data_IF_363569506335
#
_entry.id   IF_363569506335
#
_cell.length_a   1.000
_cell.length_b   1.000
_cell.length_c   1.000
_cell.angle_alpha   90.00
_cell.angle_beta   90.00
_cell.angle_gamma   90.00
#
_symmetry.space_group_name_H-M   'P 1'
#
loop_
_entity.id
_entity.type
_entity.pdbx_description
1 polymer ?
#
# COMPACT_ATOMS: atom_id res chain seq x y z
N UNK A 1 21.79 -27.53 10.74
CA UNK A 1 21.55 -26.02 10.14
C UNK A 1 22.48 -25.21 10.47
N UNK A 2 22.56 -24.35 9.84
CA UNK A 2 23.60 -23.21 9.24
C UNK A 2 23.88 -22.57 10.91
N UNK A 3 24.36 -21.97 11.66
CA UNK A 3 25.09 -21.19 12.70
C UNK A 3 25.49 -19.92 12.07
N UNK A 4 25.36 -19.31 13.13
CA UNK A 4 25.46 -18.15 13.27
C UNK A 4 25.93 -16.93 14.32
N UNK A 5 26.66 -15.76 14.53
CA UNK A 5 26.80 -15.13 15.72
C UNK A 5 25.97 -13.95 16.04
N UNK A 6 25.21 -13.68 17.22
CA UNK A 6 24.45 -12.72 17.61
C UNK A 6 25.01 -12.04 18.78
N UNK A 7 24.77 -10.90 18.68
CA UNK A 7 25.18 -10.25 19.77
C UNK A 7 23.36 -9.55 20.25
N UNK A 8 23.03 -10.36 21.75
CA UNK A 8 21.61 -10.39 22.23
C UNK A 8 21.34 -10.10 23.32
N UNK A 9 20.63 -9.23 23.66
CA UNK A 9 19.97 -9.16 25.11
C UNK A 9 19.25 -10.10 26.17
N UNK A 10 19.97 -10.22 26.89
CA UNK A 10 19.54 -11.71 27.99
C UNK A 10 18.77 -11.25 28.65
N UNK A 11 18.74 -10.27 29.29
CA UNK A 11 16.97 -10.09 30.34
C UNK A 11 17.45 -8.47 30.49
N UNK A 12 16.37 -7.61 31.21
CA UNK A 12 16.18 -6.34 31.57
C UNK A 12 17.20 -5.61 32.16
N UNK A 13 17.97 -4.71 31.63
CA UNK A 13 19.27 -3.87 33.02
C UNK A 13 20.24 -4.80 32.65
N UNK A 14 20.18 -5.86 32.05
CA UNK A 14 21.70 -7.08 31.98
C UNK A 14 22.62 -6.39 30.81
N UNK A 15 23.86 -6.78 31.03
CA UNK A 15 25.10 -6.66 29.47
C UNK A 15 24.84 -6.93 28.11
N UNK A 16 24.78 -7.23 27.05
CA UNK A 16 24.64 -7.22 25.81
C UNK A 16 25.81 -8.95 26.22
N UNK A 17 25.05 -10.24 25.27
CA UNK A 17 26.06 -11.44 25.22
C UNK A 17 26.12 -11.40 24.05
N UNK A 18 27.21 -12.30 23.62
CA UNK A 18 27.47 -13.30 21.86
C UNK A 18 27.03 -14.07 22.41
N UNK A 19 26.38 -14.62 21.25
CA UNK A 19 25.77 -15.93 21.50
C UNK A 19 25.61 -16.77 20.24
N UNK A 20 25.66 -18.32 20.26
CA UNK A 20 25.57 -18.38 18.74
C UNK A 20 24.18 -18.65 18.34
N UNK A 21 23.26 -18.64 17.18
CA UNK A 21 22.16 -19.03 17.13
C UNK A 21 21.98 -19.64 15.35
N UNK A 22 20.78 -20.42 15.44
CA UNK A 22 20.54 -21.07 14.17
C UNK A 22 20.71 -19.22 12.90
N UNK A 23 21.13 -19.48 11.54
CA UNK A 23 21.01 -18.79 10.52
C UNK A 23 19.57 -19.06 10.56
N UNK A 24 18.36 -17.66 10.25
CA UNK A 24 16.86 -17.68 10.02
C UNK A 24 16.45 -17.79 8.48
N UNK A 25 15.80 -19.01 8.17
CA UNK A 25 15.49 -19.35 6.95
C UNK A 25 14.12 -17.90 6.10
N UNK A 26 14.49 -17.59 5.23
CA UNK A 26 13.44 -16.69 5.06
C UNK A 26 12.20 -17.28 4.38
N UNK A 27 11.05 -16.61 4.94
CA UNK A 27 9.69 -17.13 4.13
C UNK A 27 9.84 -16.51 2.88
N UNK A 28 8.39 -16.84 2.32
CA UNK A 28 8.98 -16.99 0.65
C UNK A 28 8.92 -16.26 -0.08
N UNK A 29 8.37 -14.75 0.67
CA UNK A 29 8.23 -13.34 0.19
C UNK A 29 9.25 -12.74 0.96
N UNK A 30 10.26 -12.95 1.53
CA UNK A 30 11.08 -12.39 2.15
C UNK A 30 12.87 -12.79 1.79
N UNK A 31 13.48 -11.81 1.93
CA UNK A 31 15.01 -11.91 1.91
C UNK A 31 16.09 -11.85 3.18
N UNK A 32 16.61 -13.20 2.89
CA UNK A 32 17.74 -13.32 3.90
C UNK A 32 19.18 -12.43 3.35
N UNK A 33 19.37 -11.72 4.77
CA UNK A 33 20.42 -10.47 4.14
C UNK A 33 21.39 -10.51 5.29
N UNK A 34 22.83 -10.93 4.31
CA UNK A 34 23.80 -10.45 5.48
C UNK A 34 24.36 -9.30 5.73
N UNK A 35 24.17 -8.73 6.65
CA UNK A 35 24.05 -7.12 6.99
C UNK A 35 25.76 -6.75 7.77
N UNK A 36 25.62 -5.41 7.05
CA UNK A 36 26.51 -4.75 7.86
C UNK A 36 25.87 -3.69 8.95
N UNK A 37 26.25 -4.29 10.05
CA UNK A 37 25.25 -3.55 11.49
C UNK A 37 25.11 -1.97 11.64
N UNK A 38 24.22 -1.44 11.41
CA UNK A 38 23.91 -0.01 11.96
C UNK A 38 22.92 0.24 13.07
N UNK A 39 23.52 0.20 14.33
CA UNK A 39 22.84 0.49 15.56
C UNK A 39 22.06 1.64 15.86
N UNK A 40 20.39 1.56 15.99
CA UNK A 40 20.11 2.86 16.62
C UNK A 40 19.89 2.78 18.31
N UNK A 41 20.48 3.23 18.88
CA UNK A 41 19.82 3.41 20.70
C UNK A 41 18.52 4.26 20.69
N UNK A 42 17.18 3.75 20.48
CA UNK A 42 15.91 4.01 21.04
C UNK A 42 15.09 3.81 22.16
N UNK A 43 16.32 2.73 22.74
CA UNK A 43 15.33 1.81 24.11
C UNK A 43 14.97 0.79 23.06
N UNK A 44 15.24 -0.30 24.07
CA UNK A 44 15.29 -1.83 23.58
C UNK A 44 13.98 -2.33 23.94
N UNK A 45 13.27 -2.35 22.43
CA UNK A 45 11.59 -2.68 22.55
C UNK A 45 11.59 -4.09 22.14
N UNK A 46 12.89 -4.93 22.86
CA UNK A 46 12.22 -6.37 23.31
C UNK A 46 11.34 -6.79 23.95
N UNK A 47 10.34 -7.40 23.95
CA UNK A 47 9.13 -8.05 25.20
C UNK A 47 10.00 -9.26 25.90
N UNK A 48 9.09 -10.38 26.31
CA UNK A 48 9.85 -11.57 27.05
C UNK A 48 10.66 -12.42 26.55
N UNK A 49 10.40 -11.78 25.14
CA UNK A 49 11.69 -12.89 24.60
C UNK A 49 12.96 -12.62 24.01
N UNK A 50 13.52 -13.05 25.87
CA UNK A 50 15.15 -12.81 26.03
C UNK A 50 15.22 -14.88 26.26
N UNK A 51 16.87 -15.22 25.52
CA UNK A 51 17.91 -13.60 24.79
C UNK A 51 17.51 -13.46 23.46
N UNK A 52 17.72 -12.57 22.85
CA UNK A 52 17.35 -11.96 21.58
C UNK A 52 18.10 -11.11 21.08
N UNK A 53 18.69 -10.87 19.53
CA UNK A 53 19.50 -9.87 19.06
C UNK A 53 18.01 -8.34 18.96
N UNK A 54 18.84 -7.27 18.72
CA UNK A 54 18.22 -6.06 18.93
C UNK A 54 18.90 -5.51 17.32
N UNK A 55 17.84 -4.15 17.12
CA UNK A 55 18.32 -3.06 16.05
C UNK A 55 17.38 -3.41 14.78
N UNK A 56 16.82 -2.63 14.66
CA UNK A 56 15.82 -2.71 13.40
C UNK A 56 16.33 -1.88 12.24
N UNK A 57 17.33 -0.97 11.96
CA UNK A 57 17.88 -0.80 11.13
C UNK A 57 19.12 -1.08 10.82
N UNK A 58 18.17 -2.00 9.45
CA UNK A 58 19.24 -2.99 8.49
C UNK A 58 20.05 -2.50 7.09
N UNK A 59 21.16 -2.76 7.08
CA UNK A 59 22.05 -2.54 5.78
C UNK A 59 22.88 -3.93 5.58
N UNK A 60 23.03 -4.25 4.17
CA UNK A 60 23.36 -5.64 4.27
C UNK A 60 23.24 -6.00 2.49
N UNK A 61 23.81 -7.14 2.39
CA UNK A 61 23.55 -7.87 0.97
C UNK A 61 22.34 -8.86 0.82
N UNK A 62 21.83 -8.94 -0.13
CA UNK A 62 21.16 -10.58 -0.26
C UNK A 62 21.73 -11.25 0.03
N UNK A 63 21.55 -12.60 0.51
CA UNK A 63 22.46 -13.71 0.68
C UNK A 63 21.62 -14.68 0.08
N UNK A 64 20.42 -14.93 0.72
CA UNK A 64 19.41 -16.35 -0.21
C UNK A 64 17.86 -15.25 -0.07
N UNK A 65 17.13 -15.63 -1.19
CA UNK A 65 16.04 -14.97 -1.58
C UNK A 65 14.93 -16.12 -1.06
N UNK A 66 13.28 -15.60 -1.14
CA UNK A 66 11.96 -16.58 -0.61
C UNK A 66 11.92 -17.14 -1.89
N UNK A 67 10.97 -18.29 -2.19
CA UNK A 67 10.53 -18.91 -3.50
C UNK A 67 10.30 -17.82 -4.41
N UNK A 68 9.23 -16.45 -4.28
CA UNK A 68 7.83 -15.96 -4.48
C UNK A 68 9.13 -14.15 -4.63
N UNK A 69 10.26 -14.14 -4.52
CA UNK A 69 11.25 -12.87 -4.53
C UNK A 69 11.59 -12.86 -6.00
N UNK A 70 11.20 -11.99 -6.79
CA UNK A 70 11.83 -11.55 -8.70
C UNK A 70 12.58 -10.74 -8.30
N UNK A 71 12.28 -9.53 -7.41
CA UNK A 71 12.46 -7.93 -7.38
C UNK A 71 13.75 -7.69 -6.83
N UNK A 72 14.60 -9.28 -6.22
CA UNK A 72 15.81 -8.68 -6.09
C UNK A 72 16.50 -10.37 -6.31
N UNK A 73 17.83 -9.73 -6.41
CA UNK A 73 18.79 -11.30 -6.60
C UNK A 73 20.01 -10.82 -5.45
N UNK A 74 20.45 -12.74 -5.44
CA UNK A 74 21.76 -12.12 -4.21
C UNK A 74 22.77 -11.84 -4.91
N UNK A 75 23.14 -11.04 -4.04
CA UNK A 75 24.16 -10.37 -4.25
C UNK A 75 23.79 -8.48 -4.35
N UNK A 76 22.92 -8.03 -4.15
CA UNK A 76 21.94 -6.74 -4.39
C UNK A 76 22.24 -6.25 -2.45
N UNK A 77 22.71 -4.81 -2.72
CA UNK A 77 22.42 -3.94 -1.32
C UNK A 77 21.08 -3.78 -1.25
N UNK A 78 20.85 -3.85 0.06
CA UNK A 78 19.70 -3.59 0.26
C UNK A 78 19.67 -2.76 1.97
N UNK A 79 18.59 -2.01 2.09
CA UNK A 79 18.41 -1.22 3.81
C UNK A 79 16.85 -1.12 3.93
N UNK A 80 16.67 -0.90 5.17
CA UNK A 80 15.88 -0.17 5.50
C UNK A 80 15.18 -1.39 6.79
N UNK A 81 13.75 -1.73 7.47
CA UNK A 81 13.53 -2.39 8.80
C UNK A 81 12.93 -3.71 9.04
N UNK A 82 13.71 -4.17 10.29
CA UNK A 82 13.77 -5.29 10.91
C UNK A 82 11.96 -5.28 11.59
N UNK A 83 11.28 -6.33 11.92
CA UNK A 83 10.61 -6.71 13.22
C UNK A 83 10.99 -6.75 14.79
N UNK A 84 11.00 -5.37 14.53
CA UNK A 84 11.16 -5.19 16.65
C UNK A 84 10.65 -6.24 17.53
N UNK A 85 9.00 -7.07 17.50
CA UNK A 85 8.92 -8.38 17.98
C UNK A 85 9.63 -9.65 17.81
N UNK A 86 10.69 -10.11 16.50
CA UNK A 86 10.90 -11.19 15.77
C UNK A 86 12.29 -11.19 16.15
N UNK A 87 13.10 -12.19 16.69
CA UNK A 87 14.24 -11.83 16.76
C UNK A 87 15.09 -12.19 15.43
N UNK A 88 14.79 -13.13 14.61
CA UNK A 88 14.97 -13.56 13.40
C UNK A 88 14.89 -12.22 12.38
N UNK A 89 14.47 -11.26 12.33
CA UNK A 89 14.49 -10.24 11.74
C UNK A 89 14.95 -8.61 12.58
N UNK A 90 15.90 -9.16 13.13
CA UNK A 90 16.69 -7.87 13.96
C UNK A 90 18.12 -7.96 13.48
N UNK A 91 18.84 -6.63 13.63
CA UNK A 91 20.01 -6.71 13.18
C UNK A 91 21.43 -6.78 13.70
N UNK A 92 21.25 -7.54 14.74
CA UNK A 92 22.65 -7.70 15.85
C UNK A 92 22.64 -9.30 15.50
N UNK A 93 23.11 -9.70 14.57
CA UNK A 93 23.17 -11.04 14.18
C UNK A 93 24.07 -11.10 12.47
N UNK A 94 24.99 -11.99 12.20
CA UNK A 94 25.73 -12.19 10.79
C UNK A 94 24.38 -11.80 9.53
N UNK A 95 23.35 -12.60 10.02
CA UNK A 95 22.30 -12.83 9.12
C UNK A 95 20.82 -12.66 9.34
N UNK A 96 19.81 -11.83 8.88
CA UNK A 96 18.87 -11.75 9.49
C UNK A 96 17.80 -11.44 8.30
N UNK A 97 16.88 -12.13 8.58
CA UNK A 97 15.53 -11.87 7.94
C UNK A 97 14.75 -10.64 7.58
N UNK A 98 14.75 -9.89 6.23
CA UNK A 98 14.28 -8.54 5.27
C UNK A 98 13.03 -9.10 4.96
N UNK A 99 12.00 -8.49 6.03
CA UNK A 99 10.56 -8.86 5.45
C UNK A 99 10.41 -7.81 4.35
N UNK A 100 10.18 -8.46 3.37
CA UNK A 100 9.76 -7.38 1.89
C UNK A 100 8.00 -7.24 2.55
N UNK A 101 7.41 -6.15 3.29
CA UNK A 101 6.61 -6.37 3.91
C UNK A 101 5.42 -6.02 2.88
N UNK A 102 4.59 -6.29 1.76
CA UNK A 102 3.94 -6.07 0.91
C UNK A 102 2.83 -5.56 1.85
N UNK A 103 2.81 -4.00 1.79
CA UNK A 103 1.35 -3.71 2.30
C UNK A 103 0.12 -3.92 1.06
N UNK A 104 -0.93 -4.65 1.91
CA UNK A 104 -2.07 -4.77 0.45
C UNK A 104 -2.33 -3.62 0.67
N UNK A 105 -3.28 -3.11 -0.11
CA UNK A 105 -4.41 -1.95 -0.58
C UNK A 105 -5.29 -2.81 -1.32
N UNK A 106 -6.60 -2.22 -0.95
CA UNK A 106 -7.78 -2.54 -1.84
C UNK A 106 -8.34 -1.17 -2.25
N UNK A 107 -8.67 -1.24 -2.86
CA UNK A 107 -9.58 0.13 -4.16
C UNK A 107 -10.35 0.31 -4.38
N UNK A 108 -11.68 0.50 -3.43
CA UNK A 108 -13.10 0.74 -4.12
C UNK A 108 -13.79 1.45 -5.14
N UNK A 109 -13.94 1.12 -6.46
CA UNK A 109 -14.21 1.87 -7.52
C UNK A 109 -12.73 2.18 -8.35
N UNK A 110 -11.74 1.25 -8.85
CA UNK A 110 -10.53 1.30 -9.38
C UNK A 110 -10.74 1.77 -10.67
N UNK A 111 -11.66 1.29 -11.15
CA UNK A 111 -11.72 1.78 -12.77
C UNK A 111 -12.22 3.50 -12.75
N UNK A 112 -12.87 4.09 -11.70
CA UNK A 112 -12.74 5.69 -11.55
C UNK A 112 -11.34 6.26 -12.11
N UNK A 113 -11.60 7.63 -12.52
CA UNK A 113 -10.51 8.26 -12.93
C UNK A 113 -9.45 8.83 -11.31
N UNK A 114 -10.25 8.63 -9.89
CA UNK A 114 -9.36 8.81 -9.06
C UNK A 114 -9.01 7.64 -8.68
N UNK A 115 -9.57 6.14 -8.82
CA UNK A 115 -9.11 5.02 -8.63
C UNK A 115 -8.29 4.58 -9.95
N UNK A 116 -7.71 5.14 -11.21
CA UNK A 116 -7.14 4.84 -11.29
C UNK A 116 -5.44 5.37 -11.16
N UNK A 117 -5.51 6.82 -10.73
CA UNK A 117 -4.29 7.29 -10.42
C UNK A 117 -4.09 6.68 -8.88
N UNK A 118 -5.28 6.29 -7.88
CA UNK A 118 -4.84 5.56 -6.75
C UNK A 118 -4.28 4.18 -6.97
N UNK A 119 -4.64 3.31 -7.67
CA UNK A 119 -3.78 2.50 -8.33
C UNK A 119 -1.85 2.88 -8.71
N UNK A 120 -1.84 3.49 -9.71
CA UNK A 120 -0.47 4.13 -10.04
C UNK A 120 -0.12 4.96 -8.82
N UNK A 121 -0.31 5.36 -7.81
CA UNK A 121 0.20 5.93 -6.75
C UNK A 121 0.26 4.99 -5.63
N UNK A 122 -0.30 4.14 -5.65
CA UNK A 122 0.21 2.70 -4.48
C UNK A 122 1.15 1.97 -5.26
N UNK A 123 1.20 1.42 -6.69
CA UNK A 123 2.47 0.86 -7.55
C UNK A 123 3.45 1.81 -7.12
N UNK A 124 3.46 2.87 -7.33
CA UNK A 124 4.66 3.72 -7.23
C UNK A 124 5.43 3.70 -5.67
N UNK A 125 4.55 3.98 -4.82
CA UNK A 125 4.89 3.60 -3.31
C UNK A 125 5.20 2.61 -2.88
N UNK A 126 4.78 1.75 -3.66
CA UNK A 126 5.67 0.24 -3.35
C UNK A 126 4.71 -0.98 -2.79
N UNK A 127 3.18 -0.62 -3.13
CA UNK A 127 1.95 -1.72 -2.36
C UNK A 127 2.52 -2.97 -3.37
N UNK A 128 2.87 -3.73 -2.59
CA UNK A 128 3.24 -5.51 -3.52
C UNK A 128 1.73 -5.74 -3.80
N UNK A 129 0.84 -5.76 -3.04
CA UNK A 129 -0.76 -6.35 -3.41
C UNK A 129 -1.98 -5.15 -3.77
N UNK A 130 -2.53 -5.23 -5.23
CA UNK A 130 -3.22 -3.56 -5.35
C UNK A 130 -4.53 -4.52 -5.54
N UNK A 131 -5.80 -4.61 -4.53
CA UNK A 131 -6.82 -4.80 -4.94
C UNK A 131 -7.57 -3.69 -5.66
N UNK A 132 -8.13 -3.90 -6.74
CA UNK A 132 -8.73 -2.89 -7.28
C UNK A 132 -10.33 -3.35 -7.40
N UNK A 133 -11.19 -2.95 -7.10
CA UNK A 133 -12.71 -3.38 -6.82
C UNK A 133 -13.10 -2.64 -8.24
N UNK A 134 -13.69 -2.70 -9.19
CA UNK A 134 -14.04 -2.12 -10.46
C UNK A 134 -15.01 -3.21 -11.42
N UNK A 135 -15.28 -2.58 -12.36
CA UNK A 135 -16.08 -3.69 -13.70
C UNK A 135 -14.76 -4.22 -14.33
N UNK A 136 -15.24 -5.40 -14.48
CA UNK A 136 -14.27 -6.18 -15.41
C UNK A 136 -13.85 -6.19 -16.91
N UNK A 137 -14.75 -5.34 -17.25
CA UNK A 137 -14.80 -4.78 -18.67
C UNK A 137 -13.29 -3.55 -19.08
N UNK A 138 -12.73 -3.57 -17.83
CA UNK A 138 -11.50 -2.62 -18.11
C UNK A 138 -10.31 -3.22 -16.68
N UNK A 139 -10.63 -4.63 -16.67
CA UNK A 139 -9.30 -5.18 -16.13
C UNK A 139 -8.11 -5.32 -16.36
N UNK A 140 -7.58 -5.50 -18.15
CA UNK A 140 -6.69 -5.10 -18.71
C UNK A 140 -5.77 -3.59 -18.04
N UNK A 141 -6.55 -2.76 -18.71
CA UNK A 141 -5.94 -1.71 -18.12
C UNK A 141 -5.89 -1.47 -16.63
N UNK A 142 -6.62 -1.69 -15.94
CA UNK A 142 -6.64 -1.83 -14.44
C UNK A 142 -5.35 -2.55 -13.76
N UNK A 143 -4.88 -3.67 -14.99
CA UNK A 143 -3.35 -4.71 -14.44
C UNK A 143 -2.46 -3.70 -15.15
N UNK A 144 -2.71 -2.80 -16.14
CA UNK A 144 -1.74 -2.37 -16.97
C UNK A 144 -1.15 -0.92 -15.98
N UNK A 145 -2.16 -0.51 -15.38
CA UNK A 145 -1.78 0.64 -14.26
C UNK A 145 -1.83 0.42 -13.13
N UNK A 146 -1.45 -0.71 -12.64
CA UNK A 146 -0.81 -1.63 -11.59
C UNK A 146 -1.34 -2.12 -10.18
N UNK A 147 -2.63 -2.56 -10.91
CA UNK A 147 -3.44 -3.35 -10.02
C UNK A 147 -2.54 -4.94 -10.40
N UNK A 148 -2.77 -5.63 -9.25
CA UNK A 148 -2.23 -6.69 -8.97
C UNK A 148 -3.53 -7.77 -9.26
N UNK A 149 -4.75 -7.13 -8.82
CA UNK A 149 -5.66 -7.97 -8.97
C UNK A 149 -7.01 -6.85 -9.09
N UNK A 150 -7.68 -7.82 -9.69
CA UNK A 150 -9.43 -6.39 -10.52
C UNK A 150 -10.64 -7.83 -9.30
N UNK A 151 -11.04 -7.51 -8.68
CA UNK A 151 -12.34 -8.19 -8.54
C UNK A 151 -13.73 -7.10 -8.87
N UNK A 152 -14.57 -7.93 -9.47
CA UNK A 152 -16.11 -7.48 -10.02
C UNK A 152 -16.91 -6.64 -8.96
N UNK A 153 -17.29 -5.31 -9.08
CA UNK A 153 -18.06 -4.75 -8.27
C UNK A 153 -19.35 -5.09 -8.58
N UNK A 154 -19.96 -5.87 -9.28
CA UNK A 154 -21.28 -6.10 -9.18
C UNK A 154 -21.28 -7.59 -8.47
N UNK A 155 -20.78 -7.86 -7.86
CA UNK A 155 -20.72 -9.16 -6.71
C UNK A 155 -21.26 -8.39 -5.55
N UNK A 156 -22.09 -9.43 -5.08
CA UNK A 156 -22.42 -8.97 -3.20
C UNK A 156 -21.54 -8.65 -2.80
N UNK A 157 -21.41 -7.39 -1.62
CA UNK A 157 -20.55 -7.72 -0.59
C UNK A 157 -19.70 -8.70 0.12
N UNK A 158 -20.67 -9.56 0.58
CA UNK A 158 -19.63 -10.85 1.39
C UNK A 158 -19.07 -11.66 -0.01
N UNK A 159 -19.65 -11.18 -1.28
CA UNK A 159 -18.65 -12.57 -2.58
C UNK A 159 -17.22 -11.06 -2.70
N UNK A 160 -17.33 -10.07 -2.63
CA UNK A 160 -16.43 -9.27 -2.41
C UNK A 160 -15.42 -9.14 -1.05
N UNK A 161 -15.84 -9.42 -0.25
CA UNK A 161 -14.77 -9.53 1.05
C UNK A 161 -14.27 -11.17 0.78
N UNK A 162 -14.97 -11.98 0.54
CA UNK A 162 -14.53 -13.47 0.33
C UNK A 162 -13.32 -13.51 -0.52
N UNK A 163 -13.31 -13.05 -1.90
CA UNK A 163 -12.60 -12.68 -2.78
C UNK A 163 -10.94 -12.21 -2.37
N UNK A 164 -11.80 -10.70 -1.41
CA UNK A 164 -9.97 -10.03 -0.64
C UNK A 164 -9.35 -10.73 0.16
N UNK A 165 -10.13 -11.70 1.43
CA UNK A 165 -9.57 -12.60 1.71
C UNK A 165 -8.90 -13.90 1.36
N UNK A 166 -9.34 -14.08 0.03
CA UNK A 166 -8.47 -15.06 -0.63
C UNK A 166 -7.40 -14.80 -1.06
N UNK A 167 -7.10 -13.57 -1.14
CA UNK A 167 -5.77 -12.86 -2.19
C UNK A 167 -4.60 -12.94 -0.28
N UNK A 168 -5.76 -11.87 0.49
CA UNK A 168 -4.34 -11.35 1.30
C UNK A 168 -5.15 -11.57 2.81
N UNK A 169 -5.68 -12.83 2.93
CA UNK A 169 -6.05 -13.14 4.49
C UNK A 169 -6.62 -12.34 5.33
N UNK A 170 -6.53 -12.14 6.76
CA UNK A 170 -6.76 -10.97 7.09
C UNK A 170 -5.99 -9.99 7.79
N UNK A 171 -4.81 -9.69 6.59
CA UNK A 171 -3.58 -8.66 6.51
C UNK A 171 -3.57 -7.39 5.97
N UNK A 172 -5.32 -7.33 5.41
CA UNK A 172 -5.93 -6.10 5.07
C UNK A 172 -5.56 -5.31 5.71
N UNK A 173 -4.53 -3.56 6.08
CA UNK A 173 -4.80 -3.04 6.73
C UNK A 173 -5.39 -1.32 6.09
N UNK A 174 -5.08 -1.39 4.80
CA UNK A 174 -5.45 -0.21 3.85
C UNK A 174 -6.60 -0.33 2.82
N UNK A 175 -7.52 0.01 3.35
CA UNK A 175 -8.33 0.33 2.07
C UNK A 175 -9.39 1.92 1.92
N UNK A 176 -9.10 2.14 0.23
CA UNK A 176 -9.34 3.54 0.33
C UNK A 176 -10.89 3.42 -0.78
N UNK A 177 -11.50 4.38 -0.56
CA UNK A 177 -12.82 4.23 -2.10
C UNK A 177 -12.25 5.37 -2.63
N UNK A 178 -12.90 5.64 -3.93
CA UNK A 178 -12.45 5.94 -5.26
C UNK A 178 -13.68 7.25 -5.59
N UNK A 179 -14.69 6.64 -5.61
CA UNK A 179 -16.22 6.68 -5.92
C UNK A 179 -16.96 7.31 -4.66
N UNK A 180 -18.12 8.45 -5.11
CA UNK A 180 -18.74 8.51 -4.15
C UNK A 180 -19.82 7.74 -3.74
N UNK A 181 -19.88 7.28 -2.44
CA UNK A 181 -21.04 6.41 -1.88
C UNK A 181 -21.22 6.76 -0.37
N UNK A 182 -23.00 6.68 -0.01
CA UNK A 182 -23.03 7.52 1.09
C UNK A 182 -22.88 6.09 2.24
N UNK A 183 -22.83 4.67 1.64
CA UNK A 183 -22.68 3.97 2.20
C UNK A 183 -21.19 3.27 2.13
N UNK A 184 -20.28 3.58 3.18
CA UNK A 184 -18.75 3.39 2.92
C UNK A 184 -18.25 1.40 3.60
N UNK A 185 -19.91 0.84 4.41
CA UNK A 185 -19.32 -0.31 4.99
C UNK A 185 -18.69 -1.63 4.05
N UNK A 186 -18.98 -1.56 3.08
CA UNK A 186 -18.35 -2.33 2.14
C UNK A 186 -16.65 -2.31 2.05
N UNK A 187 -16.37 -0.81 2.29
CA UNK A 187 -15.15 -0.53 2.44
C UNK A 187 -14.20 -0.46 3.59
N UNK A 188 -15.01 -0.78 5.05
CA UNK A 188 -14.60 -0.89 6.11
C UNK A 188 -14.55 -2.44 6.43
N UNK A 189 -15.70 -3.57 5.62
CA UNK A 189 -15.63 -4.79 5.84
C UNK A 189 -14.30 -5.52 5.52
N UNK A 190 -14.00 -4.97 4.58
CA UNK A 190 -12.21 -5.39 3.63
C UNK A 190 -11.19 -5.24 4.67
N UNK A 191 -11.19 -4.57 5.84
CA UNK A 191 -10.27 -4.51 6.36
C UNK A 191 -10.62 -6.00 7.70
N UNK A 192 -9.42 -5.88 8.25
CA UNK A 192 -8.25 -6.71 8.60
C UNK A 192 -9.51 -7.20 10.21
N UNK A 193 -9.95 -8.00 10.41
CA UNK A 193 -11.17 -8.41 11.46
C UNK A 193 -10.19 -8.46 12.68
N UNK A 194 -8.79 -8.63 12.76
CA UNK A 194 -7.65 -8.85 13.78
C UNK A 194 -7.01 -7.60 14.31
N UNK A 195 -6.98 -7.25 13.28
CA UNK A 195 -5.89 -6.09 13.59
C UNK A 195 -6.15 -4.86 12.99
N UNK A 196 -6.34 -3.78 13.84
CA UNK A 196 -6.53 -2.09 13.29
C UNK A 196 -6.45 -1.47 12.28
N UNK A 197 -7.52 -1.95 11.32
CA UNK A 197 -7.22 -0.83 10.09
C UNK A 197 -7.39 0.90 9.35
N UNK A 198 -7.07 0.76 8.53
CA UNK A 198 -7.12 2.73 7.94
C UNK A 198 -8.38 2.46 6.60
N UNK A 199 -9.54 3.01 7.27
CA UNK A 199 -10.30 3.35 5.61
C UNK A 199 -10.21 4.77 5.27
N UNK A 200 -9.89 5.00 4.30
CA UNK A 200 -9.83 6.51 3.23
C UNK A 200 -10.83 6.66 2.32
N UNK A 201 -11.93 7.55 2.88
CA UNK A 201 -12.96 7.45 1.68
C UNK A 201 -12.81 8.51 0.67
N UNK A 202 -13.11 8.30 -0.68
CA UNK A 202 -13.04 10.08 -1.04
C UNK A 202 -13.88 10.85 -0.87
N UNK A 203 -15.22 10.32 -0.18
CA UNK A 203 -15.98 11.42 -0.11
C UNK A 203 -16.62 10.95 1.55
N UNK A 204 -17.58 12.07 1.85
CA UNK A 204 -18.31 11.64 3.25
C UNK A 204 -19.78 10.93 2.90
N UNK A 205 -19.48 10.00 3.86
CA UNK A 205 -20.39 8.46 3.78
C UNK A 205 -20.25 7.98 5.09
N UNK A 206 -21.25 6.58 5.60
CA UNK A 206 -21.89 6.33 6.86
C UNK A 206 -21.27 5.36 6.47
N UNK A 207 -20.51 4.19 7.52
CA UNK A 207 -20.25 2.89 8.05
C UNK A 207 -21.42 2.30 8.92
N UNK A 208 -22.13 1.53 8.01
CA UNK A 208 -23.05 0.65 9.57
C UNK A 208 -22.42 -0.56 10.19
N UNK A 209 -21.70 0.11 11.24
CA UNK A 209 -20.83 -1.41 11.64
C UNK A 209 -21.95 -2.41 12.62
N UNK A 210 -22.85 -2.44 12.15
CA UNK A 210 -23.95 -3.55 13.08
C UNK A 210 -23.51 -4.66 11.68
N UNK A 211 -23.13 -4.42 10.80
CA UNK A 211 -22.52 -5.14 9.86
C UNK A 211 -21.35 -6.10 9.89
N UNK A 212 -19.97 -5.16 10.74
CA UNK A 212 -19.31 -5.50 10.90
C UNK A 212 -18.64 -6.08 11.82
N UNK A 213 -17.18 -7.61 11.91
CA UNK A 213 -16.65 -7.89 12.67
C UNK A 213 -15.08 -7.41 13.22
N UNK A 214 -14.99 -6.21 13.44
CA UNK A 214 -13.84 -5.72 13.45
C UNK A 214 -13.45 -5.66 15.16
N UNK A 215 -13.03 -6.73 15.72
CA UNK A 215 -12.16 -6.87 16.89
C UNK A 215 -11.49 -5.54 17.19
N UNK A 216 -10.27 -5.50 16.74
CA UNK A 216 -9.74 -4.33 16.85
C UNK A 216 -10.20 -2.79 16.72
N UNK A 217 -11.04 -2.45 15.74
CA UNK A 217 -11.56 -1.32 15.29
C UNK A 217 -11.07 -1.00 13.92
N UNK A 218 -11.17 0.14 13.64
CA UNK A 218 -10.65 0.55 12.53
C UNK A 218 -10.51 2.12 12.64
N UNK A 219 -9.69 2.95 11.98
CA UNK A 219 -9.56 4.28 11.45
C UNK A 219 -10.05 5.21 10.38
N UNK A 220 -11.20 5.62 10.43
CA UNK A 220 -11.78 6.60 9.45
C UNK A 220 -11.07 7.74 9.06
N UNK A 221 -10.05 7.83 7.86
CA UNK A 221 -9.46 9.35 7.63
C UNK A 221 -9.75 9.81 6.42
N UNK A 222 -10.86 10.78 6.50
CA UNK A 222 -11.28 11.73 5.64
C UNK A 222 -10.01 12.06 5.14
N UNK A 223 -10.27 12.04 3.59
CA UNK A 223 -9.66 12.62 2.80
C UNK A 223 -10.08 13.98 2.01
N UNK A 224 -9.83 15.26 2.08
CA UNK A 224 -10.39 16.24 0.94
C UNK A 224 -9.27 16.79 0.86
N UNK A 225 -8.95 16.56 -0.78
CA UNK A 225 -8.11 17.15 -1.61
C UNK A 225 -7.83 18.76 -1.12
N UNK A 226 -7.30 18.97 -0.72
CA UNK A 226 -7.04 20.05 -0.50
C UNK A 226 -5.45 20.81 -0.31
N UNK A 227 -4.72 20.66 -1.38
CA UNK A 227 -3.17 20.56 -1.51
C UNK A 227 -2.29 22.27 -0.95
N UNK A 228 -3.62 23.22 -1.25
CA UNK A 228 -3.24 24.58 -0.69
C UNK A 228 -2.96 24.57 0.81
N UNK A 229 -3.54 23.51 1.58
CA UNK A 229 -3.79 23.90 3.35
C UNK A 229 -1.99 24.14 3.67
N UNK A 230 -2.06 24.56 4.95
CA UNK A 230 -0.67 24.47 5.25
C UNK A 230 0.34 23.40 5.56
N UNK A 231 -0.52 22.55 6.19
CA UNK A 231 -0.19 21.44 6.71
C UNK A 231 0.12 20.61 5.40
N UNK A 232 -0.43 20.40 4.10
CA UNK A 232 0.02 19.51 2.97
C UNK A 232 0.74 20.66 1.87
N UNK A 233 0.93 21.79 2.03
CA UNK A 233 1.09 22.79 0.94
C UNK A 233 2.92 22.35 0.24
N UNK A 234 3.31 21.83 1.35
CA UNK A 234 5.09 21.83 0.94
C UNK A 234 5.34 20.64 0.32
N UNK A 235 4.32 19.34 0.61
CA UNK A 235 4.50 17.75 0.28
C UNK A 235 3.79 18.41 -1.13
N UNK A 236 2.43 19.05 -1.52
CA UNK A 236 1.93 19.06 -2.54
C UNK A 236 2.31 19.69 -3.67
N UNK A 237 3.25 20.91 -3.14
CA UNK A 237 4.74 21.74 -4.47
C UNK A 237 5.26 20.84 -4.94
N UNK A 238 5.73 19.87 -3.75
CA UNK A 238 6.82 18.62 -4.15
C UNK A 238 6.09 17.67 -5.24
N UNK A 239 5.26 17.49 -5.50
CA UNK A 239 4.54 16.39 -5.80
C UNK A 239 4.59 17.17 -7.38
N UNK A 240 3.95 18.52 -7.29
CA UNK A 240 3.28 19.14 -8.45
C UNK A 240 4.49 19.06 -9.47
N UNK A 241 5.33 19.81 -8.77
CA UNK A 241 6.61 20.24 -9.35
C UNK A 241 7.44 18.78 -10.25
N UNK A 242 6.99 18.10 -9.58
CA UNK A 242 8.03 16.51 -10.30
C UNK A 242 7.13 15.94 -11.23
N UNK A 243 5.48 16.18 -11.22
CA UNK A 243 4.35 15.79 -12.32
C UNK A 243 4.50 15.56 -13.32
N UNK A 244 4.95 16.89 -14.36
CA UNK A 244 5.53 16.81 -15.28
C UNK A 244 6.52 15.39 -15.65
N UNK A 245 7.88 15.36 -15.64
CA UNK A 245 8.45 14.36 -15.21
C UNK A 245 8.03 13.05 -15.36
N UNK A 246 7.53 13.13 -13.64
CA UNK A 246 6.97 12.00 -13.88
C UNK A 246 6.40 11.12 -14.69
N UNK A 247 5.29 11.60 -15.36
CA UNK A 247 4.48 11.78 -16.88
C UNK A 247 5.55 11.50 -17.88
N UNK A 248 6.21 11.76 -18.47
CA UNK A 248 7.49 11.69 -19.13
C UNK A 248 7.98 10.33 -19.13
N UNK A 249 8.40 10.04 -17.89
CA UNK A 249 8.90 8.99 -17.63
C UNK A 249 7.88 7.65 -17.46
N UNK A 250 7.00 7.92 -17.50
CA UNK A 250 5.78 6.84 -17.61
C UNK A 250 5.19 6.33 -16.66
N UNK A 251 5.92 6.86 -15.44
CA UNK A 251 5.71 6.74 -13.87
C UNK A 251 3.94 6.71 -13.59
N UNK A 252 3.43 7.83 -14.36
CA UNK A 252 1.78 8.38 -14.12
C UNK A 252 1.59 8.55 -15.52
N UNK A 253 0.35 7.58 -15.95
CA UNK A 253 -0.43 7.61 -17.48
C UNK A 253 -1.42 8.03 -17.11
N UNK A 254 -1.73 9.42 -17.89
CA UNK A 254 -3.36 10.24 -18.02
C UNK A 254 -4.36 9.34 -18.73
N UNK A 255 -5.30 9.69 -17.67
CA UNK A 255 -6.56 9.32 -18.49
C UNK A 255 -7.04 9.64 -19.10
N UNK A 256 -7.40 8.56 -20.40
CA UNK A 256 -8.61 9.42 -21.57
C UNK A 256 -9.62 10.67 -21.19
N UNK A 257 -9.18 11.15 -22.36
CA UNK A 257 -10.30 12.86 -22.34
C UNK A 257 -10.80 13.13 -23.53
N UNK A 258 -12.04 13.77 -23.94
CA UNK A 258 -12.53 14.09 -25.07
C UNK A 258 -12.30 15.28 -24.68
N UNK A 259 -11.88 15.92 -25.97
CA UNK A 259 -11.46 17.78 -26.01
C UNK A 259 -13.14 18.44 -26.65
N UNK A 260 -13.91 19.60 -26.22
CA UNK A 260 -14.15 20.47 -26.25
C UNK A 260 -13.70 21.87 -26.48
N UNK A 261 -13.59 22.15 -27.88
CA UNK A 261 -13.08 23.38 -28.28
C UNK A 261 -13.72 24.37 -28.17
N UNK A 262 -13.24 25.79 -27.87
CA UNK A 262 -14.04 26.96 -27.30
C UNK A 262 -15.04 27.12 -26.13
N UNK A 263 -14.99 27.55 -25.32
CA UNK A 263 -16.00 27.79 -24.27
C UNK A 263 -17.62 27.03 -24.64
N UNK A 264 -18.04 26.81 -25.06
CA UNK A 264 -19.28 26.17 -25.70
C UNK A 264 -20.06 25.48 -24.82
N UNK A 265 -21.15 26.34 -24.15
CA UNK A 265 -21.70 26.44 -22.90
C UNK A 265 -23.29 25.26 -23.27
N UNK A 266 -23.56 25.08 -24.16
CA UNK A 266 -24.25 24.03 -24.72
C UNK A 266 -23.04 22.62 -24.45
N UNK A 267 -22.81 22.24 -25.28
CA UNK A 267 -21.74 21.17 -25.25
C UNK A 267 -21.32 20.92 -23.56
N UNK A 268 -20.72 21.62 -22.66
CA UNK A 268 -20.46 21.61 -21.61
C UNK A 268 -21.52 21.28 -20.49
N UNK A 269 -22.82 21.88 -20.67
CA UNK A 269 -23.95 21.20 -20.12
C UNK A 269 -24.20 19.47 -20.69
N UNK A 270 -24.22 19.62 -22.07
CA UNK A 270 -24.49 18.24 -22.57
C UNK A 270 -23.58 17.03 -21.65
N UNK A 271 -22.32 17.21 -21.58
CA UNK A 271 -21.35 16.40 -21.10
C UNK A 271 -21.77 16.63 -19.47
N UNK A 272 -22.36 17.48 -18.87
CA UNK A 272 -22.48 17.84 -17.41
C UNK A 272 -23.72 16.71 -16.79
N UNK A 273 -25.01 16.77 -17.75
CA UNK A 273 -25.96 16.27 -17.87
C UNK A 273 -25.68 14.81 -17.80
N UNK A 274 -24.85 14.51 -19.04
CA UNK A 274 -24.41 12.32 -19.34
C UNK A 274 -23.84 12.57 -17.61
N UNK A 275 -23.04 13.02 -17.48
CA UNK A 275 -22.11 12.69 -16.21
C UNK A 275 -23.17 12.23 -14.89
N UNK A 276 -24.25 13.30 -14.70
CA UNK A 276 -25.29 13.51 -13.93
C UNK A 276 -26.01 11.84 -13.98
N UNK A 277 -26.44 11.62 -15.49
CA UNK A 277 -27.06 10.36 -15.21
C UNK A 277 -26.48 9.20 -15.28
N UNK A 278 -25.44 9.44 -14.75
CA UNK A 278 -24.26 7.95 -14.49
C UNK A 278 -23.77 7.63 -15.81
N UNK A 279 -24.12 7.87 -17.44
CA UNK A 279 -22.94 7.45 -17.81
C UNK A 279 -21.62 7.39 -18.36
N UNK A 280 -20.71 7.22 -18.83
CA UNK A 280 -18.83 7.28 -18.70
C UNK A 280 -18.63 8.17 -19.48
N UNK A 281 -19.11 9.53 -20.16
CA UNK A 281 -18.27 10.52 -20.80
C UNK A 281 -16.88 10.17 -20.48
N UNK A 282 -16.36 10.34 -21.49
CA UNK A 282 -14.89 10.69 -21.69
C UNK A 282 -15.00 11.84 -21.19
N UNK A 283 -13.69 12.09 -19.87
CA UNK A 283 -13.44 13.27 -19.10
C UNK A 283 -13.04 14.33 -20.56
N UNK A 284 -14.13 15.64 -20.09
CA UNK A 284 -14.33 16.94 -21.23
C UNK A 284 -12.66 17.64 -21.12
N UNK A 285 -11.80 17.88 -21.61
CA UNK A 285 -11.14 19.10 -21.59
C UNK A 285 -11.29 20.00 -22.29
N UNK A 286 -11.49 21.44 -21.91
CA UNK A 286 -12.29 22.24 -22.29
C UNK A 286 -10.81 23.24 -22.75
N UNK A 287 -10.81 22.93 -24.16
CA UNK A 287 -9.43 23.92 -24.62
C UNK A 287 -9.88 25.04 -25.12
N UNK A 288 -9.86 26.25 -24.54
CA UNK A 288 -9.93 27.74 -24.69
C UNK A 288 -9.38 28.17 -25.50
N UNK A 289 -8.29 27.51 -25.94
CA UNK A 289 -7.57 28.22 -27.12
C UNK A 289 -6.74 26.95 -27.54
N UNK A 290 -5.96 27.40 -29.10
CA UNK A 290 -5.02 26.35 -29.49
C UNK A 290 -4.15 26.01 -28.74
N UNK A 291 -3.59 26.12 -27.78
CA UNK A 291 -2.22 25.85 -27.06
C UNK A 291 -2.23 24.20 -26.15
#
# INVERSE_FOLDING_TARGET
>A
MAEQKAVVITGRGQRLALETRPVPTPGPNDVLVKINIYVRDLGYFIGENVPSPFGIDLVGVVHALGKNVDKFKVGDVVFGNGDQFIGDYMGTQERTVFRLQEHPLAIVGGGSNCGKFAIQLAKWAGFGTIVAIASKARSDLLLELGATHVIDRTLSDKDIEAQVRSIVGDDLLHVCTAVKAPDLTLGASLLSNSKKGILVPLTAGKVDDTRLNKQAGYDLRRFLCRPHEDDRRELSTIFWKSFPELVEKGVFKPTSFQIVKGLDADKINDIIDEYGAGKNPTRPNVHVSNI
#
